data_IF_214365747463
#
_entry.id   IF_214365747463
#
_cell.length_a   1.000
_cell.length_b   1.000
_cell.length_c   1.000
_cell.angle_alpha   90.00
_cell.angle_beta   90.00
_cell.angle_gamma   90.00
#
_symmetry.space_group_name_H-M   'P 1'
#
loop_
_entity.id
_entity.type
_entity.pdbx_description
1 polymer ?
#
# COMPACT_ATOMS: atom_id res chain seq x y z
N UNK A 1 6.42 4.45 -4.71
CA UNK A 1 7.04 6.27 -5.10
C UNK A 1 7.95 5.79 -5.98
N UNK A 2 9.07 5.22 -4.82
CA UNK A 2 10.53 5.19 -5.70
C UNK A 2 10.62 4.40 -6.92
N UNK A 3 9.66 3.45 -7.27
CA UNK A 3 9.88 2.34 -8.56
C UNK A 3 9.55 3.40 -9.30
N UNK A 4 8.58 4.29 -8.81
CA UNK A 4 8.60 4.76 -10.61
C UNK A 4 9.22 5.94 -11.05
N UNK A 5 10.16 6.68 -10.17
CA UNK A 5 10.93 7.27 -10.24
C UNK A 5 12.35 6.87 -11.03
N UNK A 6 12.98 5.21 -9.97
CA UNK A 6 13.55 4.57 -10.97
C UNK A 6 12.53 3.85 -12.42
N UNK A 7 11.68 3.68 -12.86
CA UNK A 7 11.34 3.47 -14.59
C UNK A 7 11.42 4.64 -14.77
N UNK A 8 11.46 6.26 -14.57
CA UNK A 8 11.72 7.06 -15.70
C UNK A 8 12.83 7.09 -15.57
N UNK A 9 13.66 7.22 -14.47
CA UNK A 9 15.35 7.20 -14.78
C UNK A 9 16.01 5.74 -16.01
N UNK A 10 15.24 4.89 -15.94
CA UNK A 10 15.90 3.63 -16.56
C UNK A 10 15.07 4.02 -17.78
N UNK A 11 13.97 4.55 -18.63
CA UNK A 11 14.10 4.67 -19.72
C UNK A 11 14.54 5.84 -20.07
N UNK A 12 14.64 7.14 -19.52
CA UNK A 12 15.57 8.01 -20.27
C UNK A 12 16.58 7.75 -20.37
N UNK A 13 17.13 6.87 -19.72
CA UNK A 13 18.61 6.70 -20.03
C UNK A 13 18.63 5.57 -21.17
N UNK A 14 17.40 4.58 -21.41
CA UNK A 14 17.52 4.10 -22.46
C UNK A 14 16.65 4.43 -23.92
N UNK A 15 16.24 5.61 -23.91
CA UNK A 15 15.53 6.47 -25.08
C UNK A 15 16.91 7.19 -25.69
N UNK A 16 18.00 7.94 -24.63
CA UNK A 16 19.17 8.25 -25.47
C UNK A 16 19.35 7.30 -25.70
N UNK A 17 20.00 6.01 -25.04
CA UNK A 17 20.90 4.97 -25.72
C UNK A 17 20.62 4.46 -27.25
N UNK A 18 19.42 4.54 -27.41
CA UNK A 18 18.26 4.06 -28.40
C UNK A 18 18.69 4.99 -29.48
N UNK A 19 19.17 6.55 -29.36
CA UNK A 19 19.11 7.66 -30.20
C UNK A 19 20.25 7.39 -30.83
N UNK A 20 21.52 7.05 -29.64
CA UNK A 20 22.71 7.14 -30.31
C UNK A 20 22.88 5.93 -30.64
N UNK A 21 22.15 4.70 -30.99
CA UNK A 21 22.53 3.84 -31.22
C UNK A 21 22.22 3.57 -32.94
N UNK A 22 20.50 4.44 -33.11
CA UNK A 22 20.33 4.00 -33.96
C UNK A 22 20.77 5.22 -35.03
N UNK A 23 21.42 6.01 -34.79
CA UNK A 23 22.59 7.44 -35.09
C UNK A 23 23.72 6.12 -35.83
N UNK A 24 24.39 5.47 -35.10
CA UNK A 24 25.37 4.54 -35.43
C UNK A 24 25.55 3.73 -36.30
N UNK A 25 23.98 2.95 -36.79
CA UNK A 25 23.71 2.31 -37.28
C UNK A 25 23.32 2.98 -38.84
N UNK A 26 22.77 3.92 -38.58
CA UNK A 26 22.64 4.96 -40.02
C UNK A 26 24.33 5.27 -40.62
N UNK A 27 25.29 5.80 -39.94
CA UNK A 27 26.64 5.49 -40.39
C UNK A 27 27.07 3.89 -40.40
N UNK A 28 26.63 3.20 -40.13
CA UNK A 28 27.31 1.87 -40.69
C UNK A 28 26.76 1.40 -42.01
N UNK A 29 25.35 1.56 -41.62
CA UNK A 29 24.75 1.22 -42.93
C UNK A 29 25.01 2.38 -44.26
N UNK A 30 25.79 3.27 -44.17
CA UNK A 30 26.17 4.23 -45.20
C UNK A 30 27.43 3.55 -45.69
N UNK A 31 28.54 3.18 -44.94
CA UNK A 31 29.59 2.40 -45.27
C UNK A 31 29.37 0.96 -45.78
N UNK A 32 28.43 0.40 -45.38
CA UNK A 32 27.94 -1.05 -46.31
C UNK A 32 27.78 -0.48 -47.73
N UNK A 33 26.94 0.41 -47.97
CA UNK A 33 26.48 1.00 -48.99
C UNK A 33 27.52 1.08 -50.50
N UNK A 34 28.77 2.21 -49.84
CA UNK A 34 30.07 2.58 -50.06
C UNK A 34 31.21 1.69 -50.83
N UNK A 35 30.94 0.21 -50.11
CA UNK A 35 31.86 -0.54 -50.14
C UNK A 35 31.79 -1.72 -51.20
N UNK A 36 30.45 -1.47 -51.81
CA UNK A 36 29.35 -2.25 -52.41
C UNK A 36 30.03 -3.96 -52.14
N UNK A 37 29.88 -4.26 -50.76
CA UNK A 37 30.00 -6.15 -50.80
C UNK A 37 30.87 -6.83 -51.60
N UNK A 38 32.05 -5.54 -52.08
CA UNK A 38 33.07 -7.02 -52.22
C UNK A 38 33.91 -7.79 -50.90
N UNK A 39 33.96 -8.74 -50.81
CA UNK A 39 34.13 -9.54 -50.14
C UNK A 39 35.96 -9.41 -49.10
N UNK A 40 35.92 -8.21 -48.58
CA UNK A 40 37.11 -7.42 -48.23
C UNK A 40 37.29 -7.72 -46.77
N UNK A 41 38.92 -7.46 -46.06
CA UNK A 41 38.64 -7.29 -44.42
C UNK A 41 37.76 -6.77 -44.10
N UNK A 42 37.68 -5.27 -44.44
CA UNK A 42 36.71 -4.43 -44.13
C UNK A 42 35.48 -4.57 -43.94
N UNK A 43 35.05 -5.32 -45.16
CA UNK A 43 33.59 -5.59 -45.27
C UNK A 43 33.31 -6.58 -44.14
N UNK A 44 33.85 -7.55 -44.00
CA UNK A 44 33.49 -8.64 -42.82
C UNK A 44 33.63 -7.97 -41.45
N UNK A 45 34.42 -6.89 -41.33
CA UNK A 45 34.42 -5.87 -39.96
C UNK A 45 33.70 -5.24 -40.03
N UNK A 46 32.80 -4.45 -40.81
CA UNK A 46 31.60 -3.42 -40.98
C UNK A 46 30.30 -4.33 -40.73
N UNK A 47 30.33 -5.56 -41.09
CA UNK A 47 29.53 -6.74 -40.97
C UNK A 47 29.53 -7.34 -39.83
N UNK A 48 30.36 -7.65 -38.98
CA UNK A 48 30.58 -7.88 -37.79
C UNK A 48 29.51 -6.64 -36.71
N UNK A 49 30.32 -5.90 -36.55
CA UNK A 49 29.83 -4.50 -36.16
C UNK A 49 28.26 -4.60 -36.37
N UNK A 50 28.11 -4.25 -37.32
CA UNK A 50 26.24 -4.41 -37.52
C UNK A 50 25.85 -5.44 -36.69
N UNK A 51 26.15 -6.62 -36.73
CA UNK A 51 25.61 -8.03 -36.20
C UNK A 51 25.48 -7.32 -34.32
N UNK A 52 26.36 -6.89 -34.09
CA UNK A 52 26.42 -6.54 -32.37
C UNK A 52 26.18 -5.42 -32.27
N UNK A 53 25.38 -4.53 -32.93
CA UNK A 53 24.67 -3.26 -32.87
C UNK A 53 23.20 -3.70 -33.14
N UNK A 54 23.02 -4.82 -33.40
CA UNK A 54 21.07 -5.40 -33.44
C UNK A 54 21.59 -5.56 -32.40
N UNK A 55 22.44 -6.72 -31.52
CA UNK A 55 22.28 -7.26 -30.35
C UNK A 55 22.26 -5.99 -29.19
N UNK A 56 22.78 -5.21 -29.60
CA UNK A 56 23.07 -4.13 -28.68
C UNK A 56 21.35 -3.71 -28.43
N UNK A 57 20.84 -3.02 -29.76
CA UNK A 57 19.69 -2.69 -29.94
C UNK A 57 18.40 -3.50 -28.58
N UNK A 58 18.49 -4.77 -28.96
CA UNK A 58 17.59 -5.71 -28.52
C UNK A 58 17.97 -5.72 -26.85
N UNK A 59 18.91 -5.96 -26.25
CA UNK A 59 19.26 -5.38 -24.82
C UNK A 59 18.74 -3.95 -24.59
N UNK A 60 18.94 -2.52 -25.38
CA UNK A 60 18.27 -1.25 -25.02
C UNK A 60 17.23 -1.51 -24.90
N UNK A 61 16.21 -2.01 -26.05
CA UNK A 61 14.67 -2.44 -25.91
C UNK A 61 14.15 -3.40 -25.10
N UNK A 62 15.15 -3.99 -24.50
CA UNK A 62 14.35 -4.81 -23.39
C UNK A 62 14.83 -4.38 -22.16
N UNK A 63 15.87 -3.40 -21.94
CA UNK A 63 15.84 -2.29 -20.50
C UNK A 63 14.57 -1.16 -20.40
N UNK A 64 14.61 -0.91 -21.73
CA UNK A 64 13.14 0.08 -21.56
C UNK A 64 11.92 -0.39 -21.43
N UNK A 65 12.06 -1.43 -21.76
CA UNK A 65 10.64 -2.42 -21.60
C UNK A 65 10.20 -2.51 -19.92
N UNK A 66 11.38 -2.62 -19.38
CA UNK A 66 11.38 -2.87 -17.85
C UNK A 66 11.10 -1.49 -17.36
N UNK A 67 11.68 -0.29 -17.80
CA UNK A 67 11.64 0.85 -17.55
C UNK A 67 9.79 1.41 -17.57
N UNK A 68 9.47 0.26 -18.53
CA UNK A 68 7.85 1.05 -18.88
C UNK A 68 7.47 -0.08 -17.60
N UNK A 69 7.46 -0.94 -17.73
CA UNK A 69 6.76 -2.20 -16.15
C UNK A 69 6.74 -1.52 -15.64
N UNK A 70 7.95 -1.04 -14.79
CA UNK A 70 8.05 -0.40 -13.56
C UNK A 70 7.33 1.10 -13.43
N UNK A 71 7.09 1.38 -14.25
CA UNK A 71 5.60 2.58 -14.62
C UNK A 71 4.62 2.15 -14.27
N UNK A 72 4.15 1.14 -14.97
CA UNK A 72 2.62 0.76 -14.82
C UNK A 72 2.00 0.22 -13.75
N UNK A 73 3.27 -0.87 -13.63
CA UNK A 73 2.91 -1.80 -12.54
C UNK A 73 3.54 -1.94 -10.91
N UNK A 74 4.35 -0.76 -10.86
CA UNK A 74 4.58 -0.16 -9.45
C UNK A 74 3.42 -0.03 -8.71
N UNK A 75 2.23 0.78 -9.40
CA UNK A 75 0.98 1.10 -8.40
C UNK A 75 0.30 -0.09 -8.00
N UNK A 76 -0.09 -0.84 -8.99
CA UNK A 76 -1.09 -1.91 -8.23
C UNK A 76 -0.73 -2.89 -7.11
N UNK A 77 1.07 -2.95 -6.94
CA UNK A 77 1.29 -3.67 -5.94
C UNK A 77 0.77 -2.39 -4.43
N UNK A 78 1.18 -1.27 -4.81
CA UNK A 78 0.84 -0.33 -3.55
C UNK A 78 -0.35 -0.62 -2.96
N UNK A 79 -1.60 -0.28 -4.07
CA UNK A 79 -2.85 -0.52 -4.01
C UNK A 79 -3.29 -1.68 -2.86
N UNK A 80 -2.53 -2.71 -3.61
CA UNK A 80 -2.68 -4.21 -2.69
C UNK A 80 -2.36 -4.54 -1.34
N UNK A 81 -1.43 -3.75 -1.22
CA UNK A 81 -0.18 -3.64 0.41
C UNK A 81 -1.31 -3.11 0.84
N UNK A 82 -1.96 -1.79 0.41
CA UNK A 82 -2.50 -0.52 1.07
C UNK A 82 -3.88 -1.15 1.83
N UNK A 83 -4.36 -2.38 1.21
CA UNK A 83 -5.89 -2.80 1.38
C UNK A 83 -5.25 -4.11 2.63
N UNK A 84 -4.19 -4.41 1.98
CA UNK A 84 -3.99 -5.98 3.05
C UNK A 84 -3.92 -4.95 4.49
N UNK A 85 -3.06 -4.01 4.41
CA UNK A 85 -2.79 -3.09 5.47
C UNK A 85 -4.17 -2.97 6.57
N UNK A 86 -4.73 -2.27 6.08
CA UNK A 86 -6.73 -1.76 6.37
C UNK A 86 -7.01 -2.81 6.73
N UNK A 87 -7.30 -4.39 5.62
CA UNK A 87 -8.11 -5.67 6.27
C UNK A 87 -7.02 -6.37 7.48
N UNK A 88 -6.01 -6.18 7.46
CA UNK A 88 -5.10 -6.35 8.91
C UNK A 88 -5.54 -5.11 9.88
N UNK A 89 -5.55 -4.17 9.53
CA UNK A 89 -5.96 -3.39 11.21
C UNK A 89 -7.43 -3.88 11.67
N UNK A 90 -8.47 -3.65 10.75
CA UNK A 90 -9.74 -4.22 10.79
C UNK A 90 -9.83 -5.58 11.89
N UNK A 91 -9.28 -6.43 11.64
CA UNK A 91 -8.96 -7.79 12.08
C UNK A 91 -8.36 -7.97 13.31
N UNK A 92 -7.27 -6.97 13.44
CA UNK A 92 -6.41 -7.23 14.86
C UNK A 92 -7.47 -6.26 15.68
N UNK A 93 -8.24 -5.07 15.36
CA UNK A 93 -9.26 -4.58 16.17
C UNK A 93 -10.39 -5.20 16.53
N UNK A 94 -10.37 -6.20 15.75
CA UNK A 94 -11.85 -7.34 16.08
C UNK A 94 -11.48 -8.19 16.75
N UNK A 95 -10.26 -8.91 16.89
CA UNK A 95 -9.67 -9.64 17.51
C UNK A 95 -9.60 -9.25 18.90
N UNK A 96 -8.64 -7.92 19.28
CA UNK A 96 -8.29 -7.36 20.48
C UNK A 96 -9.76 -7.41 21.40
N UNK A 97 -10.74 -6.61 20.98
CA UNK A 97 -12.18 -6.56 21.42
C UNK A 97 -12.75 -7.75 21.93
N UNK A 98 -12.80 -9.00 20.75
CA UNK A 98 -13.67 -10.22 21.37
C UNK A 98 -12.47 -11.02 22.08
N UNK A 99 -11.21 -10.80 22.19
CA UNK A 99 -10.25 -11.58 23.46
C UNK A 99 -10.51 -10.41 24.80
N UNK A 100 -11.02 -9.16 25.15
CA UNK A 100 -11.36 -8.55 25.91
C UNK A 100 -12.78 -8.96 26.71
N UNK A 101 -13.58 -8.83 25.92
CA UNK A 101 -14.97 -9.20 25.94
C UNK A 101 -14.61 -11.06 26.93
N UNK A 102 -14.20 -11.85 26.26
CA UNK A 102 -13.71 -13.34 26.74
C UNK A 102 -13.44 -13.14 28.39
N UNK A 103 -12.56 -12.38 28.44
CA UNK A 103 -12.22 -11.71 30.05
C UNK A 103 -13.35 -10.87 31.40
N UNK A 104 -14.49 -10.89 30.41
CA UNK A 104 -15.68 -10.07 31.16
C UNK A 104 -16.71 -11.30 31.53
N UNK A 105 -17.51 -10.29 32.62
CA UNK A 105 -18.85 -11.29 32.91
C UNK A 105 -19.98 -10.74 32.16
N UNK A 106 -21.02 -11.31 31.57
CA UNK A 106 -22.02 -10.87 31.10
C UNK A 106 -22.52 -9.69 30.95
N UNK A 107 -22.46 -8.90 32.04
CA UNK A 107 -23.11 -7.68 32.38
C UNK A 107 -22.04 -6.69 32.07
N UNK A 108 -20.60 -6.92 31.96
CA UNK A 108 -19.46 -5.98 31.28
C UNK A 108 -19.68 -6.43 29.90
N UNK A 109 -19.57 -7.44 29.20
CA UNK A 109 -19.72 -7.59 28.17
C UNK A 109 -21.02 -6.91 27.22
N UNK A 110 -22.17 -7.18 28.05
CA UNK A 110 -23.49 -6.20 27.50
C UNK A 110 -23.22 -4.56 27.31
N UNK A 111 -22.74 -3.89 28.26
CA UNK A 111 -22.22 -3.01 28.52
C UNK A 111 -21.38 -2.54 27.50
N UNK A 112 -19.91 -3.12 27.58
CA UNK A 112 -18.99 -2.83 26.58
C UNK A 112 -19.81 -3.31 24.82
N UNK A 113 -20.57 -4.09 24.64
CA UNK A 113 -21.06 -3.89 23.45
C UNK A 113 -22.30 -2.71 22.81
N UNK A 114 -23.15 -2.49 24.26
CA UNK A 114 -23.60 -1.25 23.72
C UNK A 114 -23.13 0.16 24.03
N UNK A 115 -21.81 0.57 24.59
CA UNK A 115 -21.39 1.44 24.27
C UNK A 115 -20.08 1.40 22.63
N UNK A 116 -20.04 0.16 22.19
CA UNK A 116 -19.07 0.40 20.74
C UNK A 116 -20.20 0.49 19.59
N UNK A 117 -21.55 0.35 19.97
CA UNK A 117 -22.29 0.10 19.11
C UNK A 117 -23.08 1.22 18.59
N UNK A 118 -23.20 2.38 19.89
CA UNK A 118 -23.22 3.84 20.15
C UNK A 118 -22.67 4.37 20.80
N UNK A 119 -21.20 4.98 20.13
CA UNK A 119 -20.67 5.90 20.43
C UNK A 119 -20.86 6.93 21.52
N UNK A 120 -20.88 7.98 22.20
CA UNK A 120 -21.48 9.04 22.88
C UNK A 120 -22.80 8.45 24.02
N UNK A 121 -23.22 7.20 23.99
CA UNK A 121 -24.58 6.78 24.57
C UNK A 121 -24.62 7.21 25.92
N UNK A 122 -25.80 7.77 26.41
CA UNK A 122 -25.96 8.66 28.08
C UNK A 122 -25.94 7.31 28.80
N UNK A 123 -25.35 7.20 30.38
CA UNK A 123 -25.26 6.24 31.01
C UNK A 123 -27.10 6.01 31.80
N UNK A 124 -28.19 6.70 31.53
CA UNK A 124 -29.57 6.53 31.55
C UNK A 124 -29.64 5.26 30.30
N UNK A 125 -29.38 5.80 29.03
CA UNK A 125 -29.39 5.26 27.96
C UNK A 125 -29.42 3.46 28.21
N UNK A 126 -27.58 3.58 28.76
CA UNK A 126 -27.05 1.83 29.00
C UNK A 126 -27.91 1.38 29.94
N UNK A 127 -28.62 1.94 30.95
CA UNK A 127 -29.30 1.28 31.92
C UNK A 127 -30.07 0.74 31.32
N UNK A 128 -31.06 1.04 30.51
CA UNK A 128 -32.36 0.44 29.48
C UNK A 128 -31.71 -0.59 28.22
N UNK A 129 -30.64 -0.13 27.92
CA UNK A 129 -29.85 -0.86 27.08
C UNK A 129 -29.59 -2.31 27.64
N UNK A 130 -29.00 -2.30 28.82
CA UNK A 130 -28.54 -3.27 29.15
C UNK A 130 -29.29 -4.06 30.07
N UNK A 131 -30.33 -3.45 30.54
CA UNK A 131 -31.69 -4.20 31.72
C UNK A 131 -30.87 -3.98 33.04
N UNK A 132 -30.23 -3.23 33.55
CA UNK A 132 -28.71 -3.67 34.40
C UNK A 132 -29.55 -1.63 35.33
N UNK A 133 -29.42 -2.20 36.74
CA UNK A 133 -29.29 -1.40 37.68
C UNK A 133 -28.41 -0.23 37.50
N UNK A 134 -28.89 0.93 37.76
CA UNK A 134 -28.29 2.31 37.90
C UNK A 134 -26.81 2.47 38.69
N UNK A 135 -26.69 1.35 39.71
CA UNK A 135 -25.58 1.39 40.46
C UNK A 135 -25.05 0.21 39.92
N UNK A 136 -25.19 -0.54 39.28
CA UNK A 136 -24.68 -1.68 38.61
C UNK A 136 -23.93 -1.43 37.22
N UNK A 137 -24.66 -0.29 36.41
CA UNK A 137 -24.06 0.74 35.39
C UNK A 137 -23.03 1.53 36.07
N UNK A 138 -23.21 1.87 37.00
CA UNK A 138 -21.90 3.25 37.85
C UNK A 138 -20.49 2.28 37.75
N UNK A 139 -20.83 1.06 38.61
CA UNK A 139 -19.97 0.08 38.98
C UNK A 139 -18.90 0.03 37.67
N UNK A 140 -19.66 -0.90 36.31
CA UNK A 140 -19.03 -1.15 35.53
C UNK A 140 -18.11 -0.08 34.85
N UNK A 141 -19.02 0.99 34.62
CA UNK A 141 -18.19 2.09 33.90
C UNK A 141 -17.32 2.86 34.81
N UNK A 142 -17.03 2.41 36.00
CA UNK A 142 -16.22 2.90 37.12
C UNK A 142 -14.79 2.20 36.39
N UNK A 143 -15.13 0.66 36.49
CA UNK A 143 -14.12 -0.27 36.58
C UNK A 143 -13.38 -0.54 35.06
N UNK A 144 -14.19 0.18 34.17
CA UNK A 144 -14.27 0.34 32.68
C UNK A 144 -12.70 1.91 32.45
N UNK A 145 -13.61 2.36 33.31
CA UNK A 145 -12.36 3.75 33.39
C UNK A 145 -11.10 2.96 33.76
N UNK A 146 -10.93 2.87 35.27
CA UNK A 146 -9.69 2.15 35.97
C UNK A 146 -9.03 1.44 34.59
N UNK A 147 -9.41 0.50 33.98
CA UNK A 147 -8.74 -0.21 33.22
C UNK A 147 -8.58 0.89 31.77
N UNK A 148 -8.55 1.79 31.61
CA UNK A 148 -8.55 2.89 30.15
C UNK A 148 -9.30 2.50 28.86
N UNK A 149 -10.11 2.12 29.15
CA UNK A 149 -11.53 1.04 28.09
C UNK A 149 -12.43 2.07 27.57
N UNK A 150 -12.87 3.02 28.46
CA UNK A 150 -14.03 3.71 27.97
C UNK A 150 -13.42 5.31 28.69
N UNK A 151 -13.86 6.29 27.90
CA UNK A 151 -13.95 7.85 28.87
C UNK A 151 -15.42 8.68 29.12
N UNK A 152 -15.76 8.95 30.18
CA UNK A 152 -17.11 10.20 30.34
C UNK A 152 -16.42 11.23 30.34
N UNK A 153 -17.99 11.80 29.35
CA UNK A 153 -17.92 13.29 29.52
C UNK A 153 -19.48 13.74 29.91
N UNK A 154 -19.24 14.50 30.53
CA UNK A 154 -20.62 15.39 31.37
C UNK A 154 -21.18 16.08 29.63
N UNK A 155 -22.50 15.35 29.79
CA UNK A 155 -23.45 15.76 28.83
C UNK A 155 -24.83 16.19 29.78
N UNK A 156 -25.09 17.56 29.93
CA UNK A 156 -26.26 18.14 30.45
C UNK A 156 -25.91 17.59 32.15
N UNK A 157 -26.95 16.99 32.81
CA UNK A 157 -27.38 16.21 33.75
C UNK A 157 -27.11 14.57 33.82
N UNK A 158 -26.51 14.27 33.27
CA UNK A 158 -25.88 12.93 32.76
C UNK A 158 -24.05 13.26 31.71
N UNK A 159 -23.95 11.30 31.99
CA UNK A 159 -22.48 11.38 31.66
C UNK A 159 -22.71 10.45 29.81
N UNK A 160 -22.26 11.16 28.80
CA UNK A 160 -21.95 10.48 27.85
C UNK A 160 -20.80 9.67 27.64
N UNK A 161 -20.96 8.28 27.64
CA UNK A 161 -19.60 7.32 27.55
C UNK A 161 -19.00 7.24 25.92
N UNK A 162 -17.54 7.09 26.13
CA UNK A 162 -17.67 7.11 24.56
C UNK A 162 -16.07 5.85 24.66
N UNK A 163 -16.20 5.24 23.68
CA UNK A 163 -14.78 3.82 23.89
C UNK A 163 -13.90 4.89 23.97
N UNK A 164 -12.49 4.32 24.62
CA UNK A 164 -11.09 5.16 24.71
C UNK A 164 -10.54 4.74 23.36
N UNK A 165 -9.91 5.53 22.75
CA UNK A 165 -9.32 6.02 21.62
C UNK A 165 -7.59 5.05 21.98
N UNK A 166 -7.10 4.24 22.69
CA UNK A 166 -6.41 3.39 22.86
C UNK A 166 -6.69 2.09 23.74
N UNK A 167 -7.61 1.42 22.62
CA UNK A 167 -8.34 0.16 22.64
C UNK A 167 -7.58 -0.70 22.56
#
# INVERSE_FOLDING_TARGET
>A
MENKKLGFVILSISVLASILALGFMGVLGRQTTTLQCYPTNECQRVESLIGLSHVAVGLISFIGALGIYLLFFSTSEEAILKRLEEEKNIKVEQNKFELILKAMDENEQKVLKAIKEQDGITQSTLKFRTDLSKAKVSQILTDFEKKHLVKRELKGKTYAVYLAENF
#
